data_IF_435172338191
#
_entry.id   IF_435172338191
#
_cell.length_a   1.000
_cell.length_b   1.000
_cell.length_c   1.000
_cell.angle_alpha   90.00
_cell.angle_beta   90.00
_cell.angle_gamma   90.00
#
_symmetry.space_group_name_H-M   'P 1'
#
loop_
_entity.id
_entity.type
_entity.pdbx_description
1 polymer ?
#
# COMPACT_ATOMS: atom_id res chain seq x y z
N UNK A 1 15.16 8.59 4.49
CA UNK A 1 14.39 9.68 5.45
C UNK A 1 14.05 9.35 6.40
N UNK A 2 14.39 9.81 7.44
CA UNK A 2 14.43 10.02 8.80
C UNK A 2 12.94 10.06 9.33
N UNK A 3 12.33 9.44 10.27
CA UNK A 3 10.98 9.85 10.79
C UNK A 3 10.84 10.15 12.08
N UNK A 4 9.99 11.03 12.36
CA UNK A 4 10.20 11.76 13.80
C UNK A 4 9.61 10.62 14.93
N UNK A 5 10.48 10.74 16.36
CA UNK A 5 10.18 9.53 17.09
C UNK A 5 8.57 9.52 17.45
N UNK A 6 7.51 10.57 17.45
CA UNK A 6 5.98 10.40 17.93
C UNK A 6 6.03 9.15 17.09
N UNK A 7 5.60 9.43 15.70
CA UNK A 7 5.73 8.56 14.32
C UNK A 7 5.97 7.10 14.31
N UNK A 8 7.38 6.99 14.95
CA UNK A 8 8.55 5.56 15.19
C UNK A 8 7.71 5.26 16.20
N UNK A 9 7.27 5.36 17.45
CA UNK A 9 6.30 5.22 18.63
C UNK A 9 5.11 4.47 18.18
N UNK A 10 4.47 5.07 17.61
CA UNK A 10 3.14 4.35 16.81
C UNK A 10 2.89 3.48 16.14
N UNK A 11 3.86 3.79 15.25
CA UNK A 11 3.82 2.47 14.15
C UNK A 11 4.63 0.83 15.03
N UNK A 12 5.96 1.15 15.85
CA UNK A 12 6.16 0.32 17.12
C UNK A 12 5.24 -0.58 17.59
N UNK A 13 3.83 0.11 18.31
CA UNK A 13 2.95 -0.07 19.30
C UNK A 13 2.21 -1.31 18.68
N UNK A 14 2.03 -0.85 17.36
CA UNK A 14 1.05 -1.51 16.27
C UNK A 14 1.86 -2.92 15.49
N UNK A 15 3.02 -2.53 15.12
CA UNK A 15 3.59 -3.79 14.59
C UNK A 15 4.06 -4.97 14.96
N UNK A 16 3.69 -5.55 16.36
CA UNK A 16 3.55 -6.84 16.78
C UNK A 16 2.04 -7.71 16.35
N UNK A 17 1.59 -6.43 16.08
CA UNK A 17 -0.43 -7.09 15.68
C UNK A 17 -0.34 -7.33 14.48
N UNK A 18 0.41 -6.81 13.85
CA UNK A 18 0.45 -6.66 12.33
C UNK A 18 1.49 -7.88 11.76
N UNK A 19 0.73 -8.39 10.59
CA UNK A 19 1.30 -9.76 9.53
C UNK A 19 2.46 -8.80 8.81
N UNK A 20 3.66 -8.62 8.54
CA UNK A 20 4.44 -8.26 7.81
C UNK A 20 5.34 -9.27 6.94
N UNK A 21 4.95 -9.03 5.88
CA UNK A 21 5.45 -9.88 4.41
C UNK A 21 6.62 -9.27 3.26
N UNK A 22 7.42 -10.35 3.19
CA UNK A 22 8.63 -9.29 1.86
C UNK A 22 7.84 -9.38 0.71
N UNK A 23 8.47 -9.02 -0.67
CA UNK A 23 8.16 -8.91 -1.62
C UNK A 23 8.02 -10.11 -2.23
N UNK A 24 8.88 -10.40 -1.87
CA UNK A 24 8.69 -12.16 -2.76
C UNK A 24 7.78 -12.96 -1.85
N UNK A 25 7.51 -12.80 -1.01
CA UNK A 25 5.90 -13.59 -0.58
C UNK A 25 5.01 -12.66 -0.51
N UNK A 26 5.00 -11.49 -1.09
CA UNK A 26 3.81 -10.79 -1.73
C UNK A 26 3.48 -11.19 -3.15
N UNK A 27 4.68 -11.67 -3.87
CA UNK A 27 4.54 -11.66 -5.02
C UNK A 27 3.97 -13.39 -5.46
N UNK A 28 4.53 -13.97 -4.67
CA UNK A 28 3.98 -15.70 -4.58
C UNK A 28 2.45 -15.72 -3.96
N UNK A 29 1.85 -14.68 -3.13
CA UNK A 29 0.39 -14.81 -2.41
C UNK A 29 -0.25 -14.09 -3.54
N UNK A 30 0.01 -13.11 -3.90
CA UNK A 30 -0.92 -12.76 -5.68
C UNK A 30 -0.41 -13.40 -6.71
N UNK A 31 0.11 -13.84 -7.06
CA UNK A 31 0.33 -15.51 -8.23
C UNK A 31 -0.41 -16.34 -7.77
N UNK A 32 -0.81 -17.26 -6.86
CA UNK A 32 -1.48 -18.13 -6.04
C UNK A 32 -2.87 -18.06 -5.79
N UNK A 33 -3.86 -16.32 -5.62
CA UNK A 33 -4.87 -15.54 -5.38
C UNK A 33 -5.03 -15.09 -6.22
N UNK A 34 -6.10 -15.09 -6.80
CA UNK A 34 -6.07 -13.71 -8.19
C UNK A 34 -7.14 -13.00 -7.31
N UNK A 35 -7.57 -13.26 -6.25
CA UNK A 35 -8.67 -12.71 -5.78
C UNK A 35 -8.12 -11.70 -5.29
N UNK A 36 -6.65 -11.99 -4.72
CA UNK A 36 -6.18 -10.98 -3.03
C UNK A 36 -5.60 -9.77 -3.88
N UNK A 37 -5.84 -8.90 -3.07
CA UNK A 37 -5.83 -7.25 -3.59
C UNK A 37 -4.21 -6.89 -3.00
N UNK A 38 -3.72 -6.06 -4.07
CA UNK A 38 -2.53 -5.07 -3.48
C UNK A 38 -3.10 -4.02 -3.25
N UNK A 39 -2.88 -3.32 -2.23
CA UNK A 39 -3.37 -1.87 -2.04
C UNK A 39 -2.58 -0.72 -1.77
N UNK A 40 -2.28 0.33 -2.32
CA UNK A 40 -1.66 1.51 -1.89
C UNK A 40 -2.22 2.03 -1.29
N UNK A 41 -1.92 2.72 0.13
CA UNK A 41 -2.05 3.77 0.85
C UNK A 41 -1.23 4.58 0.99
N UNK A 42 -0.17 5.03 -0.35
CA UNK A 42 0.14 6.32 0.19
C UNK A 42 -0.88 7.36 -0.61
N UNK A 43 -0.09 8.27 -0.03
CA UNK A 43 -0.66 9.97 -0.91
C UNK A 43 -1.08 9.76 -1.98
N UNK A 44 -2.40 10.92 -2.30
CA UNK A 44 -2.67 10.65 -3.69
C UNK A 44 -1.75 11.40 -4.77
N UNK A 45 -0.98 12.14 -4.39
CA UNK A 45 0.32 12.52 -5.41
C UNK A 45 1.50 11.61 -5.42
N UNK A 46 2.33 10.47 -4.25
CA UNK A 46 2.55 9.95 -4.90
C UNK A 46 2.48 8.75 -5.66
N UNK A 47 0.82 8.38 -5.72
CA UNK A 47 0.05 7.48 -6.42
C UNK A 47 0.27 8.21 -7.88
N UNK A 48 0.31 8.89 -7.78
CA UNK A 48 -0.12 9.71 -9.36
C UNK A 48 1.28 9.80 -10.22
N UNK A 49 1.88 9.97 -9.38
CA UNK A 49 3.64 9.44 -10.19
C UNK A 49 3.84 8.21 -10.80
N UNK A 50 3.45 7.33 -9.71
CA UNK A 50 3.96 5.84 -9.70
C UNK A 50 3.22 5.13 -8.92
N UNK A 51 2.73 4.15 -9.40
CA UNK A 51 2.34 3.06 -8.66
C UNK A 51 2.30 1.41 -8.97
N UNK A 52 2.31 0.19 -8.20
CA UNK A 52 2.09 -1.20 -8.63
C UNK A 52 1.18 -1.51 -9.94
N UNK A 53 1.69 -1.94 -10.80
CA UNK A 53 0.65 -2.07 -11.95
C UNK A 53 -0.56 -2.73 -11.61
N UNK A 54 -0.55 -3.61 -10.73
CA UNK A 54 -2.15 -3.92 -10.76
C UNK A 54 -2.88 -3.44 -9.24
N UNK A 55 -2.04 -2.93 -8.81
CA UNK A 55 -2.87 -2.26 -7.13
C UNK A 55 -3.94 -1.33 -7.50
N UNK A 56 -4.53 -0.96 -5.68
CA UNK A 56 -6.17 -0.55 -6.28
C UNK A 56 -5.64 0.92 -5.07
N UNK A 57 -5.95 1.95 -5.14
CA UNK A 57 -5.42 2.81 -4.00
C UNK A 57 -6.64 2.99 -3.26
N UNK A 58 -5.78 3.27 -2.21
CA UNK A 58 -7.04 3.52 -0.84
C UNK A 58 -6.48 4.43 0.04
N UNK A 59 -6.04 6.04 -0.11
CA UNK A 59 -5.23 6.57 1.07
C UNK A 59 -5.26 6.20 2.08
N UNK A 60 -3.81 6.22 3.55
CA UNK A 60 -4.56 6.00 4.62
C UNK A 60 -5.71 7.14 5.22
N UNK A 61 -5.22 7.91 4.67
CA UNK A 61 -6.47 9.11 5.39
C UNK A 61 -7.90 9.51 4.91
N UNK A 62 -8.25 8.19 4.04
CA UNK A 62 -9.48 7.77 4.38
C UNK A 62 -9.78 6.57 4.27
N UNK A 63 -9.20 5.69 4.54
CA UNK A 63 -8.83 4.07 4.65
C UNK A 63 -10.26 3.51 5.41
N UNK A 64 -10.29 4.41 7.02
CA UNK A 64 -10.98 3.26 8.02
C UNK A 64 -12.95 3.73 7.53
N UNK A 65 -12.74 5.05 6.48
CA UNK A 65 -14.14 5.62 6.09
C UNK A 65 -14.45 4.48 5.03
N UNK A 66 -13.43 4.52 3.96
CA UNK A 66 -14.13 3.57 2.33
C UNK A 66 -13.61 2.44 2.78
N UNK A 67 -13.01 1.74 3.42
CA UNK A 67 -12.19 0.21 3.37
C UNK A 67 -13.16 -0.53 3.00
N UNK A 68 -14.76 -0.50 3.69
CA UNK A 68 -15.92 -1.67 3.94
C UNK A 68 -16.49 -1.53 2.23
N UNK A 69 -17.12 -0.10 1.84
CA UNK A 69 -17.29 -0.27 0.31
C UNK A 69 -16.47 -0.56 -0.47
N UNK A 70 -15.59 -0.34 -0.45
CA UNK A 70 -14.25 -0.95 -1.34
C UNK A 70 -13.90 -2.45 -1.25
N UNK A 71 -14.13 -2.57 -0.24
CA UNK A 71 -14.05 -4.65 -0.21
C UNK A 71 -14.76 -4.60 0.73
N UNK A 72 -15.97 -5.41 0.83
CA UNK A 72 -17.03 -5.61 1.81
C UNK A 72 -16.30 -7.28 2.34
N UNK A 73 -15.92 -8.14 1.90
CA UNK A 73 -15.61 -9.41 2.01
C UNK A 73 -14.11 -8.92 3.17
N UNK A 74 -14.56 -9.26 4.53
CA UNK A 74 -13.82 -9.35 5.55
C UNK A 74 -12.77 -10.47 5.44
N UNK A 75 -13.12 -11.58 4.59
CA UNK A 75 -11.77 -12.85 4.28
C UNK A 75 -10.98 -12.35 3.34
N UNK A 76 -10.94 -10.90 2.71
CA UNK A 76 -10.53 -11.13 1.30
C UNK A 76 -8.89 -10.67 1.94
N UNK A 77 -7.95 -11.34 0.87
CA UNK A 77 -6.68 -11.48 1.05
C UNK A 77 -6.18 -10.10 0.67
N UNK A 78 -6.16 -9.06 1.69
CA UNK A 78 -5.72 -7.84 1.25
C UNK A 78 -3.92 -7.63 1.29
N UNK A 79 -3.32 -7.42 0.75
CA UNK A 79 -1.91 -6.58 0.68
C UNK A 79 -1.65 -5.42 0.78
N UNK A 80 -1.25 -4.68 2.15
CA UNK A 80 -1.03 -2.66 1.85
C UNK A 80 0.29 -2.93 1.17
N UNK A 81 0.78 -1.60 0.97
CA UNK A 81 2.09 -1.00 0.88
C UNK A 81 1.71 0.30 0.97
N UNK A 82 2.81 0.90 1.36
CA UNK A 82 2.71 2.21 1.14
C UNK A 82 4.81 2.76 1.29
N UNK A 83 5.24 3.86 1.14
CA UNK A 83 6.78 3.88 0.81
C UNK A 83 7.74 3.23 1.26
N UNK A 84 7.88 2.84 2.53
CA UNK A 84 9.20 2.34 3.02
C UNK A 84 8.37 1.44 4.01
N UNK A 85 7.01 1.03 4.18
CA UNK A 85 6.74 0.11 5.68
C UNK A 85 5.56 0.27 6.62
N UNK A 86 5.59 1.47 6.80
CA UNK A 86 5.34 2.30 7.91
C UNK A 86 4.14 2.27 7.74
N UNK A 87 3.33 3.12 7.18
CA UNK A 87 2.39 3.56 7.23
C UNK A 87 1.51 2.50 6.83
N UNK A 88 1.73 1.86 6.42
CA UNK A 88 1.11 0.31 5.95
C UNK A 88 0.94 -0.89 7.46
N UNK A 89 1.71 -0.41 8.56
CA UNK A 89 1.21 -1.12 9.48
C UNK A 89 0.38 -0.67 10.07
N UNK A 90 0.34 0.68 10.18
CA UNK A 90 -0.82 1.55 10.96
C UNK A 90 -2.49 1.22 9.77
N UNK A 91 -1.86 0.97 8.77
CA UNK A 91 -3.56 0.96 8.14
C UNK A 91 -4.17 -0.76 7.83
N UNK A 92 -2.88 -1.37 7.78
CA UNK A 92 -3.25 -2.95 8.69
C UNK A 92 -3.87 -3.14 9.98
N UNK A 93 -3.23 -2.48 10.87
CA UNK A 93 -3.84 -2.83 12.19
C UNK A 93 -5.27 -2.07 12.27
N UNK A 94 -5.62 -0.79 11.29
CA UNK A 94 -6.94 -0.60 11.22
C UNK A 94 -7.79 -1.72 10.83
N UNK A 95 -7.95 -1.97 9.81
CA UNK A 95 -8.15 -2.76 8.71
C UNK A 95 -8.45 -4.28 9.92
N UNK A 96 -7.58 -4.48 10.74
CA UNK A 96 -8.09 -6.04 11.72
C UNK A 96 -8.75 -5.05 12.39
N UNK A 97 -8.58 -4.55 13.39
CA UNK A 97 -9.23 -3.90 14.49
C UNK A 97 -10.65 -3.55 13.82
N UNK A 98 -11.28 -3.25 12.49
CA UNK A 98 -12.50 -3.12 11.41
C UNK A 98 -13.17 -4.63 11.35
N UNK A 99 -12.29 -5.79 11.61
CA UNK A 99 -12.86 -6.93 11.62
C UNK A 99 -12.42 -7.71 10.28
N UNK A 100 -10.89 -6.95 9.43
CA UNK A 100 -10.20 -7.70 8.24
C UNK A 100 -9.53 -8.74 9.15
N UNK A 101 -9.79 -10.21 8.68
CA UNK A 101 -9.03 -11.27 9.03
C UNK A 101 -7.68 -11.77 7.61
N UNK A 102 -7.25 -11.00 7.17
CA UNK A 102 -6.40 -11.44 5.98
C UNK A 102 -5.90 -10.39 5.03
N UNK A 103 -5.38 -9.32 5.82
CA UNK A 103 -4.61 -8.29 5.84
C UNK A 103 -3.13 -8.55 5.93
N UNK A 104 -2.22 -8.26 5.30
CA UNK A 104 -0.76 -8.04 5.58
C UNK A 104 -0.06 -6.34 5.31
N UNK A 105 0.79 -6.31 5.72
CA UNK A 105 1.51 -5.42 5.52
C UNK A 105 3.21 -5.66 4.57
N UNK A 106 3.57 -5.08 3.08
CA UNK A 106 4.70 -5.14 2.99
C UNK A 106 6.03 -4.17 3.07
N UNK A 107 6.50 -5.25 3.71
CA UNK A 107 8.07 -4.73 4.52
C UNK A 107 8.95 -4.42 3.25
N UNK A 108 9.19 -2.98 3.63
CA UNK A 108 10.06 -1.88 2.99
C UNK A 108 9.25 -1.47 1.69
N UNK A 109 7.75 -1.69 1.43
CA UNK A 109 6.89 -0.47 0.39
C UNK A 109 7.51 -0.55 -0.36
N UNK A 110 6.92 1.18 -1.11
CA UNK A 110 7.03 0.92 -2.66
C UNK A 110 8.97 0.98 -3.15
N UNK A 111 9.98 1.06 -2.10
CA UNK A 111 10.96 1.48 -2.28
C UNK A 111 11.63 -0.58 -2.63
N UNK A 112 11.28 -1.05 -1.74
CA UNK A 112 11.43 -2.43 -2.12
C UNK A 112 10.79 -3.05 -3.35
N UNK A 113 9.70 -2.64 -3.63
CA UNK A 113 9.22 -3.08 -4.73
C UNK A 113 9.77 -3.05 -6.33
N UNK A 114 10.46 -1.19 -5.86
CA UNK A 114 11.40 -0.53 -7.03
C UNK A 114 12.51 -1.62 -6.93
N UNK A 115 13.51 -2.02 -6.18
CA UNK A 115 14.32 -2.81 -6.05
C UNK A 115 13.71 -3.87 -6.43
N UNK A 116 13.37 -4.66 -6.17
CA UNK A 116 12.69 -6.09 -6.57
C UNK A 116 12.13 -5.96 -8.30
N UNK A 117 12.57 -4.82 -9.27
CA UNK A 117 11.69 -4.32 -10.43
C UNK A 117 10.41 -5.29 -10.36
N UNK A 118 9.77 -4.44 -8.98
CA UNK A 118 7.93 -4.87 -9.62
C UNK A 118 7.52 -4.15 -10.87
N UNK A 119 6.48 -4.52 -11.29
CA UNK A 119 5.68 -4.13 -12.73
C UNK A 119 5.16 -2.49 -12.05
N UNK A 120 5.63 -1.40 -12.74
CA UNK A 120 5.14 -0.11 -12.13
C UNK A 120 4.39 0.60 -13.24
N UNK A 121 3.46 1.31 -13.00
CA UNK A 121 2.35 2.22 -13.57
C UNK A 121 2.65 4.10 -13.84
N UNK A 122 2.47 5.03 -14.60
CA UNK A 122 3.26 6.04 -14.12
C UNK A 122 1.88 6.29 -14.63
N UNK A 123 1.55 7.60 -14.38
CA UNK A 123 0.90 8.65 -14.41
C UNK A 123 0.67 9.07 -15.73
N UNK A 124 -0.27 9.15 -16.47
CA UNK A 124 -0.54 9.09 -18.05
C UNK A 124 0.17 10.86 -18.04
N UNK A 125 0.35 11.73 -17.40
CA UNK A 125 0.52 13.04 -17.30
C UNK A 125 2.31 13.07 -17.41
N UNK A 126 2.78 12.10 -16.22
CA UNK A 126 4.32 11.95 -16.62
C UNK A 126 4.46 11.50 -17.83
N UNK A 127 3.94 10.44 -18.60
CA UNK A 127 4.25 9.73 -19.88
C UNK A 127 4.17 10.81 -21.42
N UNK A 128 3.64 12.08 -20.74
CA UNK A 128 3.28 12.64 -22.13
C UNK A 128 4.09 13.70 -22.33
N UNK A 129 4.90 14.40 -23.19
CA UNK A 129 5.92 15.16 -23.16
C UNK A 129 5.07 16.48 -22.72
N UNK A 130 5.28 17.58 -22.30
CA UNK A 130 4.63 18.65 -21.72
C UNK A 130 4.27 20.41 -23.57
N UNK A 131 3.31 20.20 -23.42
CA UNK A 131 2.90 20.60 -24.79
C UNK A 131 3.71 22.25 -24.65
N UNK A 132 4.29 22.72 -25.50
CA UNK A 132 4.79 24.14 -26.05
C UNK A 132 3.58 24.80 -25.83
N UNK A 133 4.26 25.93 -25.34
CA UNK A 133 3.40 27.23 -24.81
C UNK A 133 2.66 26.46 -23.25
N UNK A 134 2.13 25.41 -22.79
CA UNK A 134 1.08 25.35 -21.83
C UNK A 134 1.99 25.58 -20.88
N UNK A 135 1.24 25.73 -19.87
CA UNK A 135 1.94 25.92 -18.29
C UNK A 135 1.28 24.99 -17.23
#
# INVERSE_FOLDING_TARGET
MEHSPGFLRLVSQQRPYVKEITVEQARERLDRNPDAILMDVREDNEWEKEHAKQAIHLGRGILERDLEKMVPDLDREIIMYCGGGYRSVLTASSAQTMGYRNVYSLMGGYRAMVQAQWPMKKAVSSLLPKPSGQI
#
